data_IF_846876103057
#
_entry.id   IF_846876103057
#
_cell.length_a   1.000
_cell.length_b   1.000
_cell.length_c   1.000
_cell.angle_alpha   90.00
_cell.angle_beta   90.00
_cell.angle_gamma   90.00
#
_symmetry.space_group_name_H-M   'P 1'
#
loop_
_entity.id
_entity.type
_entity.pdbx_description
1 polymer ?
#
# COMPACT_ATOMS: atom_id res chain seq x y z
N UNK A 1 4.92 -11.32 -15.26
CA UNK A 1 4.69 -12.17 -14.10
C UNK A 1 4.52 -11.01 -12.69
N UNK A 2 3.91 -9.61 -13.27
CA UNK A 2 4.57 -9.07 -12.14
C UNK A 2 2.92 -7.71 -11.51
N UNK A 3 1.77 -7.82 -12.28
CA UNK A 3 0.53 -7.74 -11.55
C UNK A 3 -0.28 -8.70 -11.12
N UNK A 4 0.89 -9.74 -10.37
CA UNK A 4 -0.35 -10.45 -9.59
C UNK A 4 0.19 -10.18 -7.87
N UNK A 5 1.33 -10.11 -7.58
CA UNK A 5 1.31 -8.86 -6.14
C UNK A 5 0.87 -7.82 -6.00
N UNK A 6 0.41 -6.76 -7.29
CA UNK A 6 -0.87 -5.66 -7.13
C UNK A 6 -2.17 -5.95 -6.82
N UNK A 7 -3.05 -7.05 -6.78
CA UNK A 7 -4.07 -7.42 -6.71
C UNK A 7 -4.23 -8.23 -5.14
N UNK A 8 -2.90 -8.33 -3.98
CA UNK A 8 -2.90 -8.39 -3.02
C UNK A 8 -3.48 -7.27 -1.87
N UNK A 9 -3.15 -5.99 -2.02
CA UNK A 9 -4.06 -4.70 -1.22
C UNK A 9 -4.62 -5.25 -0.18
N UNK A 10 -4.35 -5.29 1.20
CA UNK A 10 -5.68 -4.97 1.97
C UNK A 10 -6.11 -3.69 2.71
N UNK A 11 -6.97 -3.47 2.91
CA UNK A 11 -7.56 -2.44 3.69
C UNK A 11 -7.43 -2.54 5.41
N UNK A 12 -6.96 -1.99 6.10
CA UNK A 12 -7.26 -1.51 7.49
C UNK A 12 -8.38 -0.65 7.53
N UNK A 13 -8.90 -0.82 8.65
CA UNK A 13 -10.32 0.19 8.91
C UNK A 13 -9.91 0.66 10.18
N UNK A 14 -9.52 1.01 10.86
CA UNK A 14 -9.71 1.38 12.68
C UNK A 14 -10.80 1.96 12.41
N UNK A 15 -11.40 1.52 14.10
CA UNK A 15 -12.88 1.60 14.36
C UNK A 15 -13.23 3.28 14.34
N UNK A 16 -14.00 3.93 14.04
CA UNK A 16 -14.29 5.07 14.13
C UNK A 16 -15.90 5.24 15.13
N UNK A 17 -15.44 6.56 15.86
CA UNK A 17 -16.20 6.95 17.03
C UNK A 17 -17.44 8.14 15.90
N UNK A 18 -17.24 8.22 14.73
CA UNK A 18 -18.67 8.84 13.73
C UNK A 18 -18.15 10.36 13.13
N UNK A 19 -17.05 10.51 13.45
CA UNK A 19 -16.52 11.80 12.81
C UNK A 19 -15.14 11.62 11.57
N UNK A 20 -14.41 10.52 11.15
CA UNK A 20 -13.62 10.22 10.68
C UNK A 20 -13.94 8.61 9.91
N UNK A 21 -13.35 8.39 8.70
CA UNK A 21 -12.96 7.01 8.32
C UNK A 21 -11.88 6.68 8.20
N UNK A 22 -11.08 6.35 9.13
CA UNK A 22 -9.57 6.31 8.79
C UNK A 22 -9.64 5.04 7.65
N UNK A 23 -8.93 5.25 6.30
CA UNK A 23 -8.74 4.18 5.71
C UNK A 23 -7.35 3.69 5.07
N UNK A 24 -6.69 2.22 5.91
CA UNK A 24 -4.85 2.32 5.49
C UNK A 24 -5.08 1.33 4.41
N UNK A 25 -4.69 1.53 3.08
CA UNK A 25 -3.78 0.43 1.75
C UNK A 25 -2.79 -0.21 2.67
N UNK A 26 -2.75 -1.09 2.43
CA UNK A 26 -1.25 -2.09 2.86
C UNK A 26 -1.11 -3.33 1.88
N UNK A 27 0.04 -3.98 1.92
CA UNK A 27 0.59 -4.88 1.22
C UNK A 27 1.41 -5.73 2.56
N UNK A 28 1.42 -6.82 2.19
CA UNK A 28 2.08 -7.90 2.89
C UNK A 28 3.67 -8.20 1.83
N UNK A 29 5.00 -7.90 1.74
CA UNK A 29 5.60 -7.71 0.45
C UNK A 29 6.19 -9.57 0.96
N UNK A 30 6.98 -10.34 0.11
CA UNK A 30 7.72 -11.45 0.32
C UNK A 30 8.17 -11.70 1.42
N UNK A 31 8.95 -10.53 1.56
CA UNK A 31 9.70 -11.09 3.18
C UNK A 31 9.00 -10.54 4.23
N UNK A 32 7.57 -11.13 4.32
CA UNK A 32 6.29 -11.11 5.52
C UNK A 32 6.52 -9.39 6.08
N UNK A 33 6.85 -8.54 5.97
CA UNK A 33 6.00 -7.16 6.20
C UNK A 33 5.05 -6.68 5.81
N UNK A 34 4.82 -5.70 6.59
CA UNK A 34 3.67 -4.96 6.34
C UNK A 34 4.26 -3.89 6.32
N UNK A 35 3.71 -3.47 4.57
CA UNK A 35 4.25 -1.76 4.11
C UNK A 35 2.39 -1.63 3.98
N UNK A 36 2.63 -0.04 4.36
CA UNK A 36 1.84 0.79 4.22
C UNK A 36 1.87 1.98 3.32
N UNK A 37 0.89 1.98 2.57
CA UNK A 37 1.15 2.71 1.09
C UNK A 37 0.61 3.84 1.33
N UNK A 38 -1.06 3.62 1.70
CA UNK A 38 -1.41 5.18 1.66
C UNK A 38 -2.79 5.02 2.99
N UNK A 39 -2.82 6.12 3.55
CA UNK A 39 -3.56 6.50 4.80
C UNK A 39 -4.59 7.94 4.56
N UNK A 40 -5.66 7.75 5.02
CA UNK A 40 -6.90 8.86 5.02
C UNK A 40 -7.74 8.62 5.05
N UNK A 41 -8.49 10.01 5.33
CA UNK A 41 -9.92 9.50 5.73
C UNK A 41 -10.92 9.77 4.70
N UNK A 42 -11.59 8.65 4.95
CA UNK A 42 -12.67 8.81 3.81
C UNK A 42 -13.97 9.62 3.98
N UNK A 43 -14.14 9.44 5.48
CA UNK A 43 -15.81 10.48 5.82
C UNK A 43 -15.62 11.80 4.33
N UNK A 44 -17.31 11.62 3.80
CA UNK A 44 -17.46 12.42 3.25
C UNK A 44 -17.24 12.07 0.79
N UNK A 45 -16.29 11.51 1.02
CA UNK A 45 -15.49 11.71 -0.05
C UNK A 45 -15.40 9.74 -0.54
N UNK A 46 -16.72 8.82 -0.55
CA UNK A 46 -16.84 8.11 -0.56
C UNK A 46 -16.49 6.96 -1.99
N UNK A 47 -16.53 7.66 -3.22
CA UNK A 47 -16.28 6.91 -4.26
C UNK A 47 -15.22 6.90 -5.08
N UNK A 48 -14.62 8.50 -5.15
CA UNK A 48 -13.26 9.31 -5.76
C UNK A 48 -12.50 8.89 -4.41
N UNK A 49 -12.24 8.55 -2.58
CA UNK A 49 -11.31 7.82 -2.32
C UNK A 49 -10.25 6.19 -3.14
N UNK A 50 -11.43 5.18 -3.31
CA UNK A 50 -11.17 4.26 -4.41
C UNK A 50 -10.27 4.60 -5.57
N UNK A 51 -10.76 5.60 -6.76
CA UNK A 51 -10.36 5.97 -7.56
C UNK A 51 -8.91 6.59 -7.10
N UNK A 52 -8.39 7.23 -6.58
CA UNK A 52 -7.36 7.92 -6.41
C UNK A 52 -5.92 6.47 -5.21
N UNK A 53 -7.27 5.92 -4.16
CA UNK A 53 -6.03 5.38 -3.35
C UNK A 53 -5.27 4.07 -4.19
N UNK A 54 -6.30 3.64 -4.47
CA UNK A 54 -5.68 2.25 -5.48
C UNK A 54 -4.70 2.48 -6.09
N UNK A 55 -4.82 3.38 -7.11
CA UNK A 55 -4.05 3.46 -8.31
C UNK A 55 -2.57 4.53 -7.56
N UNK A 56 -2.68 5.11 -6.49
CA UNK A 56 -1.73 5.46 -5.70
C UNK A 56 -0.66 4.32 -4.55
N UNK A 57 -1.41 3.51 -4.60
CA UNK A 57 -0.59 2.36 -3.76
C UNK A 57 -0.20 1.56 -4.02
N UNK A 58 -0.91 0.99 -5.79
CA UNK A 58 -0.04 0.47 -6.52
C UNK A 58 1.48 1.04 -7.10
N UNK A 59 1.33 2.78 -7.38
CA UNK A 59 2.70 3.41 -7.84
C UNK A 59 3.75 3.08 -6.40
N UNK A 60 3.36 3.31 -5.24
CA UNK A 60 4.36 3.44 -4.00
C UNK A 60 5.47 2.27 -4.07
N UNK A 61 4.46 1.11 -3.72
CA UNK A 61 4.92 -0.49 -4.13
C UNK A 61 5.58 -1.08 -5.34
N UNK A 62 5.22 -0.44 -6.40
CA UNK A 62 6.12 -0.64 -7.12
C UNK A 62 7.67 0.29 -7.23
N UNK A 63 6.96 1.34 -6.51
CA UNK A 63 8.90 2.42 -6.02
C UNK A 63 9.38 1.10 -4.78
N UNK A 64 8.82 0.88 -3.56
CA UNK A 64 9.25 0.63 -2.99
C UNK A 64 9.99 -0.82 -3.52
N UNK A 65 9.09 -1.76 -4.17
CA UNK A 65 10.14 -2.89 -4.79
C UNK A 65 11.45 -2.80 -5.13
N UNK A 66 11.32 -1.75 -6.12
CA UNK A 66 12.34 -1.23 -7.28
C UNK A 66 13.72 -1.03 -6.06
N UNK A 67 13.44 -0.10 -5.08
CA UNK A 67 14.50 -0.04 -4.37
C UNK A 67 14.69 -0.84 -3.42
N UNK A 68 13.78 -1.92 -2.45
CA UNK A 68 14.39 -3.25 -2.14
C UNK A 68 15.16 -4.17 -2.75
N UNK A 69 15.40 -4.18 -4.30
CA UNK A 69 15.84 -5.03 -5.28
C UNK A 69 17.16 -4.62 -5.04
N UNK A 70 17.46 -3.01 -5.39
CA UNK A 70 18.11 -2.63 -5.78
C UNK A 70 19.01 -2.31 -3.98
N UNK A 71 18.80 -2.12 -2.80
CA UNK A 71 19.06 -2.53 -1.81
C UNK A 71 20.10 -4.07 -1.26
N UNK A 72 19.30 -5.36 -2.16
CA UNK A 72 19.34 -6.30 -2.10
C UNK A 72 20.81 -6.83 -3.00
N UNK A 73 20.94 -6.54 -4.07
CA UNK A 73 22.05 -6.67 -5.29
C UNK A 73 23.04 -5.73 -4.75
N UNK A 74 23.25 -4.82 -3.72
CA UNK A 74 24.75 -4.01 -3.05
C UNK A 74 24.85 -4.84 -2.23
N UNK A 75 24.17 -5.84 -1.04
CA UNK A 75 24.48 -6.36 0.37
C UNK A 75 25.22 -7.32 -0.49
N UNK A 76 24.48 -8.49 -1.35
CA UNK A 76 25.25 -9.49 -2.35
C UNK A 76 26.54 -9.35 -3.07
N UNK A 77 26.75 -8.13 -3.03
CA UNK A 77 28.24 -7.90 -3.64
C UNK A 77 29.39 -7.16 -2.63
N UNK A 78 28.71 -7.25 -1.45
CA UNK A 78 29.62 -7.14 -0.12
C UNK A 78 30.25 -7.94 0.15
#
# INVERSE_FOLDING_TARGET
>A
MEDDDLNNLKELRPGSRGRSEIRIIFIFDPDREAVFLVAGDKAGKWSRWYDEAIPLAKSRYMEYRGEKRAEKTKEDRR
#
